data_IF_799101640750
#
_entry.id   IF_799101640750
#
_cell.length_a   1.000
_cell.length_b   1.000
_cell.length_c   1.000
_cell.angle_alpha   90.00
_cell.angle_beta   90.00
_cell.angle_gamma   90.00
#
_symmetry.space_group_name_H-M   'P 1'
#
loop_
_entity.id
_entity.type
_entity.pdbx_description
1 polymer ?
#
# COMPACT_ATOMS: atom_id res chain seq x y z
N UNK A 1 -3.28 -0.78 25.68
CA UNK A 1 -4.11 -0.64 26.69
C UNK A 1 -5.65 -0.70 26.23
N UNK A 2 -6.33 -2.00 25.80
CA UNK A 2 -7.52 -1.58 25.23
C UNK A 2 -8.88 -2.62 26.40
N UNK A 3 -9.47 -1.32 26.59
CA UNK A 3 -10.63 -1.73 27.71
C UNK A 3 -11.87 -2.02 26.95
N UNK A 4 -12.61 -2.83 26.92
CA UNK A 4 -13.82 -3.04 26.58
C UNK A 4 -14.58 -2.08 26.04
N UNK A 5 -14.75 -1.31 27.87
CA UNK A 5 -15.64 0.00 27.64
C UNK A 5 -15.54 1.24 27.48
N UNK A 6 -13.97 1.17 26.33
CA UNK A 6 -13.48 1.97 25.59
C UNK A 6 -14.02 1.75 23.89
N UNK A 7 -14.61 0.49 23.44
CA UNK A 7 -14.58 0.18 22.11
C UNK A 7 -16.32 1.09 22.35
N UNK A 8 -16.77 -0.02 23.09
CA UNK A 8 -18.53 0.40 23.44
C UNK A 8 -18.71 1.99 23.09
N UNK A 9 -17.94 2.79 23.65
CA UNK A 9 -18.07 4.48 23.12
C UNK A 9 -17.82 4.79 22.02
N UNK A 10 -17.18 4.15 21.04
CA UNK A 10 -16.73 4.32 19.64
C UNK A 10 -18.00 3.84 18.75
N UNK A 11 -18.58 2.82 18.98
CA UNK A 11 -19.73 2.43 19.07
C UNK A 11 -20.53 3.19 18.72
N UNK A 12 -21.00 3.46 19.91
CA UNK A 12 -22.29 4.55 19.80
C UNK A 12 -22.15 5.28 19.40
N UNK A 13 -20.87 5.99 19.02
CA UNK A 13 -21.27 7.59 18.86
C UNK A 13 -20.85 8.06 16.77
N UNK A 14 -20.45 6.82 16.04
CA UNK A 14 -20.01 7.33 14.72
C UNK A 14 -21.27 6.47 14.00
N UNK A 15 -21.86 5.08 14.61
CA UNK A 15 -22.28 4.16 13.28
C UNK A 15 -21.34 3.25 13.12
N UNK A 16 -21.25 1.99 13.73
CA UNK A 16 -20.72 0.91 13.22
C UNK A 16 -20.10 0.39 11.91
N UNK A 17 -20.63 0.91 10.72
CA UNK A 17 -20.12 0.73 9.49
C UNK A 17 -19.01 0.98 8.98
N UNK A 18 -18.26 1.68 9.54
CA UNK A 18 -16.92 1.93 9.00
C UNK A 18 -15.53 0.88 9.88
N UNK A 19 -15.81 0.58 10.62
CA UNK A 19 -14.64 -0.11 11.38
C UNK A 19 -14.58 -1.92 10.81
N UNK A 20 -13.59 -2.20 10.19
CA UNK A 20 -13.51 -3.37 9.20
C UNK A 20 -13.97 -2.91 7.54
N UNK A 21 -14.05 -1.80 7.41
CA UNK A 21 -14.87 -1.10 6.32
C UNK A 21 -13.63 -2.09 5.13
N UNK A 22 -14.00 -2.83 3.83
CA UNK A 22 -13.07 -3.34 3.04
C UNK A 22 -12.41 -4.26 3.44
N UNK A 23 -12.72 -5.23 4.61
CA UNK A 23 -11.26 -5.86 5.15
C UNK A 23 -12.11 -7.59 5.14
N UNK A 24 -11.23 -8.41 4.89
CA UNK A 24 -11.37 -10.16 4.76
C UNK A 24 -10.83 -10.87 6.31
N UNK A 25 -11.16 -11.99 6.15
CA UNK A 25 -10.79 -13.49 7.05
C UNK A 25 -10.79 -14.10 6.63
N UNK A 26 -9.86 -15.17 6.18
CA UNK A 26 -9.47 -16.31 5.56
C UNK A 26 -9.20 -17.28 6.39
N UNK A 27 -10.39 -18.74 6.58
CA UNK A 27 -10.20 -19.71 7.37
C UNK A 27 -10.66 -20.97 7.04
N UNK A 28 -10.89 -21.97 7.66
CA UNK A 28 -11.59 -23.62 7.43
C UNK A 28 -12.85 -23.38 7.70
N UNK A 29 -13.50 -22.28 8.23
CA UNK A 29 -14.66 -21.82 8.71
C UNK A 29 -15.28 -20.58 8.61
N UNK A 30 -16.67 -20.47 8.72
CA UNK A 30 -17.21 -19.13 8.50
C UNK A 30 -16.85 -18.05 9.73
N UNK A 31 -16.59 -16.66 9.45
CA UNK A 31 -16.27 -15.93 11.04
C UNK A 31 -17.82 -14.55 11.01
N UNK A 32 -18.13 -14.68 11.87
CA UNK A 32 -19.48 -14.08 11.77
C UNK A 32 -18.94 -13.12 12.57
N UNK A 33 -18.69 -11.75 11.73
CA UNK A 33 -18.39 -10.06 12.87
C UNK A 33 -19.93 -9.89 12.50
N UNK A 34 -19.76 -8.77 13.78
CA UNK A 34 -21.23 -7.78 13.82
C UNK A 34 -21.06 -7.06 12.31
N UNK A 35 -22.51 -6.32 11.84
CA UNK A 35 -22.38 -5.03 10.81
C UNK A 35 -22.42 -5.96 9.50
N UNK A 36 -23.31 -7.09 9.81
CA UNK A 36 -23.44 -7.89 8.37
C UNK A 36 -22.25 -8.96 7.70
N UNK A 37 -21.39 -8.83 7.85
CA UNK A 37 -20.60 -10.07 7.33
C UNK A 37 -20.91 -11.11 6.65
N UNK A 38 -20.59 -11.25 5.56
CA UNK A 38 -20.90 -12.11 4.57
C UNK A 38 -19.47 -13.20 4.30
N UNK A 39 -19.81 -14.60 3.88
CA UNK A 39 -19.10 -15.82 3.79
C UNK A 39 -19.56 -16.51 2.17
N UNK A 40 -18.68 -16.14 1.62
CA UNK A 40 -18.41 -17.12 0.45
C UNK A 40 -17.46 -18.45 0.71
N UNK A 41 -17.55 -19.52 -0.08
CA UNK A 41 -16.61 -20.68 0.08
C UNK A 41 -15.95 -20.87 -1.35
N UNK A 42 -14.41 -20.95 -0.97
CA UNK A 42 -13.58 -20.56 -2.00
C UNK A 42 -12.65 -21.43 -2.15
N UNK A 43 -13.12 -22.97 -2.22
CA UNK A 43 -12.43 -24.19 -2.47
C UNK A 43 -11.24 -24.57 -1.78
N UNK A 44 -11.50 -26.01 -1.72
CA UNK A 44 -9.90 -26.43 -0.96
C UNK A 44 -11.04 -26.41 0.98
N UNK A 45 -11.98 -26.77 1.67
CA UNK A 45 -12.82 -26.38 2.86
C UNK A 45 -12.48 -24.90 3.16
N UNK A 46 -11.96 -24.19 2.35
CA UNK A 46 -11.98 -22.20 2.80
C UNK A 46 -12.55 -21.73 2.45
N UNK A 47 -13.33 -20.52 3.76
CA UNK A 47 -14.04 -19.71 3.92
C UNK A 47 -13.45 -18.35 3.75
N UNK A 48 -13.77 -17.33 2.93
CA UNK A 48 -13.70 -15.97 2.65
C UNK A 48 -14.61 -15.58 3.83
N UNK A 49 -14.61 -14.91 4.76
CA UNK A 49 -15.51 -14.21 5.46
C UNK A 49 -15.21 -12.58 5.14
N UNK A 50 -15.95 -11.53 4.96
CA UNK A 50 -15.89 -10.07 4.34
C UNK A 50 -17.02 -9.14 4.80
N UNK A 51 -16.21 -8.23 5.27
CA UNK A 51 -17.23 -7.25 5.16
C UNK A 51 -17.98 -6.34 3.89
N UNK A 52 -19.17 -6.39 4.45
CA UNK A 52 -19.87 -5.67 3.43
C UNK A 52 -19.85 -4.89 1.98
N UNK A 53 -18.65 -3.66 2.65
CA UNK A 53 -18.29 -2.89 1.49
C UNK A 53 -16.72 -3.44 0.48
N UNK A 54 -16.64 -4.80 1.02
CA UNK A 54 -15.39 -5.54 -0.09
C UNK A 54 -16.14 -5.78 -1.16
N UNK A 55 -15.59 -5.34 -2.40
CA UNK A 55 -15.89 -6.02 -3.94
C UNK A 55 -15.33 -7.18 -3.78
N UNK A 56 -16.44 -8.22 -4.29
CA UNK A 56 -15.28 -9.65 -4.17
C UNK A 56 -16.12 -10.23 -5.73
N UNK A 57 -15.01 -10.89 -6.39
CA UNK A 57 -15.45 -11.79 -7.65
C UNK A 57 -15.13 -13.46 -7.70
N UNK A 58 -15.85 -13.72 -7.58
CA UNK A 58 -15.27 -15.21 -7.71
C UNK A 58 -15.86 -15.86 -9.35
N UNK A 59 -14.87 -16.61 -9.63
CA UNK A 59 -15.08 -18.08 -10.43
C UNK A 59 -14.06 -19.13 -9.73
N UNK A 60 -15.39 -20.58 -10.87
CA UNK A 60 -14.56 -21.57 -10.43
C UNK A 60 -14.64 -22.19 -11.65
N UNK A 61 -13.89 -22.62 -12.13
CA UNK A 61 -13.67 -23.67 -13.75
C UNK A 61 -12.53 -24.62 -13.13
N UNK A 62 -12.82 -25.78 -12.64
CA UNK A 62 -12.36 -26.76 -12.15
C UNK A 62 -11.04 -27.30 -12.96
N UNK A 63 -10.18 -27.40 -13.01
CA UNK A 63 -9.32 -27.61 -11.61
C UNK A 63 -8.87 -25.99 -10.85
N UNK A 64 -9.50 -25.28 -11.47
CA UNK A 64 -9.18 -23.84 -10.92
C UNK A 64 -9.97 -23.04 -10.58
N UNK A 65 -9.82 -22.17 -8.95
CA UNK A 65 -10.86 -21.30 -8.58
C UNK A 65 -10.21 -19.66 -8.30
N UNK A 66 -10.34 -18.75 -8.87
CA UNK A 66 -10.26 -17.47 -8.44
C UNK A 66 -11.22 -16.76 -7.83
N UNK A 67 -10.44 -16.32 -6.56
CA UNK A 67 -11.77 -15.43 -5.79
C UNK A 67 -10.75 -14.07 -5.77
N UNK A 68 -11.14 -13.15 -6.43
CA UNK A 68 -10.64 -11.42 -6.15
C UNK A 68 -11.17 -10.70 -5.03
N UNK A 69 -10.64 -10.06 -4.33
CA UNK A 69 -11.10 -9.25 -3.30
C UNK A 69 -10.51 -7.68 -3.84
N UNK A 70 -11.52 -6.92 -3.88
CA UNK A 70 -10.78 -4.89 -4.46
C UNK A 70 -11.27 -5.10 -5.89
N UNK A 71 -10.66 -4.24 -6.90
CA UNK A 71 -10.40 -3.92 -7.82
C UNK A 71 -9.01 -4.39 -8.28
N UNK A 72 -9.39 -5.23 -9.93
CA UNK A 72 -8.54 -5.64 -10.48
C UNK A 72 -8.83 -4.82 -12.14
N UNK A 73 -7.84 -4.39 -12.92
CA UNK A 73 -7.56 -3.84 -13.84
C UNK A 73 -6.67 -4.59 -14.94
N UNK A 74 -7.28 -4.48 -16.03
CA UNK A 74 -6.14 -5.33 -17.04
C UNK A 74 -5.86 -4.35 -18.16
N UNK A 75 -4.76 -3.65 -17.75
CA UNK A 75 -4.72 -2.33 -18.47
C UNK A 75 -4.39 -2.64 -20.41
N UNK A 76 -4.25 -3.81 -20.79
CA UNK A 76 -4.12 -4.18 -21.69
C UNK A 76 -5.83 -4.12 -22.48
N UNK A 77 -7.46 -4.17 -21.70
CA UNK A 77 -8.31 -4.30 -21.85
C UNK A 77 -8.82 -3.55 -20.59
N UNK A 78 -9.20 -2.62 -21.30
CA UNK A 78 -10.03 -1.62 -20.51
C UNK A 78 -11.39 -1.72 -19.88
N UNK A 79 -11.99 -2.08 -20.93
CA UNK A 79 -13.76 -2.57 -20.80
C UNK A 79 -14.20 -3.36 -20.01
N UNK A 80 -12.71 -4.63 -19.50
CA UNK A 80 -13.00 -6.15 -18.96
C UNK A 80 -13.34 -5.90 -17.51
N UNK A 81 -14.54 -5.70 -16.59
CA UNK A 81 -14.70 -6.31 -15.04
C UNK A 81 -14.37 -6.87 -14.69
N UNK A 82 -13.75 -6.26 -13.40
CA UNK A 82 -13.22 -7.90 -12.34
C UNK A 82 -14.14 -9.17 -12.43
N UNK A 83 -15.07 -9.61 -12.90
CA UNK A 83 -15.39 -10.69 -12.92
C UNK A 83 -14.78 -11.13 -14.45
N UNK A 84 -14.64 -10.80 -15.53
CA UNK A 84 -14.45 -10.97 -16.81
C UNK A 84 -13.23 -11.22 -16.48
N UNK A 85 -11.99 -10.11 -15.79
CA UNK A 85 -10.72 -11.50 -15.28
C UNK A 85 -10.68 -12.04 -14.52
N UNK A 86 -11.49 -12.05 -13.62
CA UNK A 86 -11.51 -13.62 -12.86
C UNK A 86 -11.69 -14.94 -13.63
N UNK A 87 -12.53 -14.75 -14.16
CA UNK A 87 -12.66 -15.62 -15.42
C UNK A 87 -11.78 -15.95 -16.06
N UNK A 88 -11.16 -15.40 -16.54
CA UNK A 88 -10.26 -15.31 -18.31
C UNK A 88 -8.61 -16.10 -17.13
N UNK A 89 -8.78 -15.48 -15.60
CA UNK A 89 -7.81 -15.56 -14.78
C UNK A 89 -7.63 -17.75 -14.55
N UNK A 90 -9.05 -17.85 -14.18
CA UNK A 90 -9.41 -19.05 -14.05
C UNK A 90 -9.32 -20.15 -15.50
N UNK A 91 -10.10 -19.60 -16.46
CA UNK A 91 -9.86 -20.32 -18.21
C UNK A 91 -8.81 -20.46 -18.46
N UNK A 92 -7.64 -19.58 -18.29
CA UNK A 92 -6.51 -19.30 -19.19
C UNK A 92 -4.94 -20.29 -18.39
N UNK A 93 -5.43 -19.72 -17.24
CA UNK A 93 -4.00 -20.41 -16.50
C UNK A 93 -4.28 -21.93 -15.81
N UNK A 94 -3.22 -22.78 -16.21
CA UNK A 94 -3.90 -24.04 -15.62
C UNK A 94 -2.64 -24.57 -14.54
N UNK A 95 -1.64 -23.81 -14.27
CA UNK A 95 -0.67 -24.14 -12.89
C UNK A 95 -0.55 -22.09 -12.19
N UNK A 96 0.50 -22.18 -11.15
CA UNK A 96 0.49 -20.82 -10.86
C UNK A 96 1.66 -19.88 -11.08
N UNK A 97 2.68 -20.64 -12.11
CA UNK A 97 3.42 -20.12 -12.82
C UNK A 97 2.63 -19.34 -14.40
N UNK A 98 1.32 -19.65 -14.91
CA UNK A 98 1.03 -19.08 -15.83
C UNK A 98 0.06 -17.66 -15.13
N UNK A 99 -0.71 -18.59 -13.91
CA UNK A 99 -1.31 -17.15 -13.25
C UNK A 99 -0.35 -16.12 -12.64
N UNK A 100 1.05 -16.76 -12.18
CA UNK A 100 1.88 -15.64 -11.59
C UNK A 100 2.56 -14.74 -12.74
N UNK A 101 2.61 -15.25 -14.27
CA UNK A 101 2.54 -14.28 -15.48
C UNK A 101 1.68 -13.62 -15.81
N UNK A 102 0.42 -13.74 -15.80
CA UNK A 102 -1.03 -12.85 -15.84
C UNK A 102 -1.23 -12.12 -14.87
N UNK A 103 -0.84 -12.55 -13.65
CA UNK A 103 -0.85 -11.22 -12.24
C UNK A 103 -0.03 -10.05 -12.43
N UNK A 104 1.46 -10.60 -12.93
CA UNK A 104 1.85 -9.29 -13.88
C UNK A 104 1.69 -8.55 -14.46
N UNK A 105 1.01 -8.67 -15.37
CA UNK A 105 -0.04 -7.91 -16.04
C UNK A 105 -1.39 -6.88 -15.31
N UNK A 106 -1.17 -7.13 -14.73
CA UNK A 106 -2.95 -6.65 -13.55
C UNK A 106 -2.21 -5.59 -13.30
N UNK A 107 -3.39 -4.70 -12.76
CA UNK A 107 -3.29 -3.40 -11.76
C UNK A 107 -4.43 -3.21 -11.13
N UNK A 108 -4.04 -2.56 -10.13
CA UNK A 108 -5.13 -2.03 -9.49
C UNK A 108 -4.57 -2.45 -8.08
N UNK A 109 -5.98 -2.19 -6.93
CA UNK A 109 -5.62 -2.70 -5.63
C UNK A 109 -6.56 -3.88 -5.37
N UNK A 110 -6.13 -4.87 -4.94
CA UNK A 110 -6.66 -6.76 -5.04
C UNK A 110 -6.01 -7.31 -4.08
N UNK A 111 -6.08 -8.17 -3.77
CA UNK A 111 -5.70 -9.98 -2.69
C UNK A 111 -6.70 -10.69 -3.36
N UNK A 112 -6.19 -11.95 -4.17
CA UNK A 112 -6.46 -12.88 -4.83
C UNK A 112 -6.42 -14.16 -3.95
N UNK A 113 -7.28 -15.15 -3.56
CA UNK A 113 -7.02 -16.31 -3.46
C UNK A 113 -6.98 -17.05 -4.59
N UNK A 114 -6.21 -17.76 -5.11
CA UNK A 114 -6.26 -18.52 -6.43
C UNK A 114 -5.95 -20.02 -6.09
N UNK A 115 -7.13 -21.06 -6.54
CA UNK A 115 -7.01 -22.51 -6.11
C UNK A 115 -6.59 -23.38 -7.28
N UNK A 116 -5.04 -23.85 -7.63
CA UNK A 116 -5.08 -24.69 -8.88
C UNK A 116 -4.58 -26.07 -8.34
N UNK A 117 -5.68 -26.99 -8.99
CA UNK A 117 -5.00 -28.56 -8.57
C UNK A 117 -5.02 -29.08 -7.33
N UNK A 118 -5.62 -28.42 -6.72
CA UNK A 118 -5.99 -28.44 -5.30
C UNK A 118 -4.94 -28.00 -4.03
N UNK A 119 -4.46 -26.83 -4.79
CA UNK A 119 -3.35 -26.55 -4.31
C UNK A 119 -3.97 -24.93 -3.87
N UNK A 120 -3.71 -23.97 -2.54
CA UNK A 120 -4.56 -22.91 -2.45
C UNK A 120 -2.99 -21.51 -2.45
N UNK A 121 -3.15 -20.57 -2.82
CA UNK A 121 -2.17 -19.59 -2.84
C UNK A 121 -2.46 -18.25 -2.61
N UNK A 122 -2.28 -17.19 -2.06
CA UNK A 122 -2.80 -16.02 -1.53
C UNK A 122 -1.58 -15.12 -2.33
N UNK A 123 -2.17 -13.90 -2.91
CA UNK A 123 -1.56 -13.20 -4.10
C UNK A 123 -1.96 -11.59 -3.39
N UNK A 124 -0.92 -11.12 -3.27
CA UNK A 124 -1.28 -9.49 -3.18
C UNK A 124 -1.20 -8.62 -4.67
N UNK A 125 -1.52 -7.23 -4.74
CA UNK A 125 -1.09 -6.46 -6.19
C UNK A 125 -0.02 -6.00 -5.55
N UNK A 126 0.61 -5.35 -6.70
CA UNK A 126 2.35 -5.12 -7.16
C UNK A 126 2.77 -4.56 -5.83
N UNK A 127 1.87 -3.89 -5.01
CA UNK A 127 2.71 -3.32 -3.87
C UNK A 127 2.13 -3.68 -2.24
N UNK A 128 1.23 -4.57 -2.62
CA UNK A 128 0.47 -5.18 -1.33
C UNK A 128 -0.60 -3.80 -0.62
N UNK A 129 -0.99 -2.83 -1.75
CA UNK A 129 -2.02 -2.29 -1.13
C UNK A 129 -3.06 -2.71 -0.19
N UNK A 130 -3.19 -3.75 -0.42
CA UNK A 130 -4.69 -4.53 0.08
C UNK A 130 -3.85 -5.27 0.93
N UNK A 131 -3.38 -4.76 2.56
CA UNK A 131 -2.32 -5.57 3.78
C UNK A 131 -3.11 -6.74 3.86
N UNK A 132 -2.42 -8.37 3.79
CA UNK A 132 -2.30 -9.46 4.27
C UNK A 132 -1.67 -9.99 5.30
N UNK A 133 -2.28 -10.67 6.39
CA UNK A 133 -1.92 -10.95 7.75
C UNK A 133 -2.01 -12.30 7.87
N UNK A 134 -1.19 -13.57 8.17
CA UNK A 134 -1.08 -14.91 8.14
C UNK A 134 -0.75 -15.41 9.93
N UNK A 135 -1.19 -16.35 10.02
CA UNK A 135 -1.21 -17.24 11.09
C UNK A 135 0.17 -18.49 10.77
N UNK A 136 1.15 -18.77 11.59
CA UNK A 136 2.11 -19.57 11.12
C UNK A 136 1.69 -20.93 11.93
N UNK A 137 1.14 -20.98 13.17
CA UNK A 137 0.60 -21.80 13.50
C UNK A 137 -0.72 -23.09 12.65
N UNK A 138 -0.49 -24.12 12.44
CA UNK A 138 -1.03 -25.18 11.72
C UNK A 138 -2.52 -25.56 12.11
N UNK A 139 -2.79 -25.41 13.24
CA UNK A 139 -3.74 -26.22 13.93
C UNK A 139 -4.40 -24.63 13.84
N UNK A 140 -4.41 -23.54 13.85
CA UNK A 140 -5.01 -22.65 14.06
C UNK A 140 -6.21 -22.42 12.62
N UNK A 141 -7.84 -22.34 13.27
CA UNK A 141 -8.49 -22.39 12.20
C UNK A 141 -9.23 -21.29 11.51
N UNK A 142 -8.08 -19.90 11.65
CA UNK A 142 -8.16 -18.85 11.23
C UNK A 142 -6.89 -19.09 9.98
N UNK A 143 -6.83 -18.52 8.66
CA UNK A 143 -5.45 -18.35 7.62
C UNK A 143 -4.98 -17.30 7.77
N UNK A 144 -5.74 -16.36 6.95
CA UNK A 144 -5.38 -15.09 6.83
C UNK A 144 -6.65 -13.96 7.20
N UNK A 145 -5.84 -12.62 7.47
CA UNK A 145 -6.92 -11.69 7.63
C UNK A 145 -5.99 -10.04 6.89
N UNK A 146 -7.12 -9.38 6.38
CA UNK A 146 -6.24 -8.25 5.99
C UNK A 146 -6.30 -6.88 7.15
N UNK A 147 -6.26 -7.52 8.57
CA UNK A 147 -6.36 -6.66 8.88
C UNK A 147 -6.07 -7.97 10.82
N UNK A 148 -4.57 -7.33 11.20
CA UNK A 148 -3.72 -7.79 11.67
C UNK A 148 -4.58 -8.13 13.54
N UNK A 149 -5.34 -7.24 14.00
CA UNK A 149 -6.02 -7.59 15.31
C UNK A 149 -7.26 -8.42 15.37
N UNK A 150 -7.71 -8.28 13.93
CA UNK A 150 -8.93 -8.99 13.55
C UNK A 150 -7.91 -10.48 13.68
N UNK A 151 -7.16 -10.82 12.79
CA UNK A 151 -6.75 -12.44 13.04
C UNK A 151 -6.37 -12.73 14.29
N UNK A 152 -5.39 -11.72 15.02
CA UNK A 152 -5.52 -12.22 15.94
C UNK A 152 -6.34 -12.64 17.37
N UNK A 153 -7.64 -11.97 17.05
CA UNK A 153 -8.44 -11.87 18.14
C UNK A 153 -9.36 -13.70 17.65
N UNK A 154 -9.45 -13.83 16.27
CA UNK A 154 -9.39 -15.05 15.77
C UNK A 154 -8.48 -16.29 15.99
N UNK A 155 -7.14 -16.28 15.60
CA UNK A 155 -6.31 -16.98 15.95
C UNK A 155 -6.00 -17.18 17.77
N UNK A 156 -6.56 -16.38 18.46
CA UNK A 156 -6.17 -16.76 20.00
C UNK A 156 -4.51 -16.27 20.49
N UNK A 157 -3.94 -15.08 19.51
CA UNK A 157 -2.57 -14.72 19.10
C UNK A 157 -2.45 -13.61 20.08
N UNK A 158 -1.53 -13.69 20.93
CA UNK A 158 -1.18 -12.30 22.01
C UNK A 158 -0.36 -11.60 21.75
N UNK A 159 -0.86 -10.30 21.88
CA UNK A 159 0.09 -8.80 21.83
C UNK A 159 0.75 -8.44 22.47
N UNK A 160 2.00 -8.46 21.43
CA UNK A 160 3.54 -8.02 22.83
C UNK A 160 3.49 -6.40 22.29
N UNK A 161 3.06 -5.82 23.60
CA UNK A 161 2.54 -4.51 24.35
C UNK A 161 3.82 -3.94 24.14
N UNK A 162 5.26 -4.41 24.24
CA UNK A 162 6.62 -3.87 24.58
C UNK A 162 7.04 -3.84 23.35
N UNK A 163 7.18 -4.69 22.03
CA UNK A 163 7.08 -4.13 20.85
C UNK A 163 6.52 -3.24 19.98
N UNK A 164 5.58 -3.12 20.06
CA UNK A 164 3.97 -2.32 19.46
C UNK A 164 4.76 -1.01 20.41
N UNK A 165 4.86 -0.84 21.31
CA UNK A 165 5.41 0.47 22.18
C UNK A 165 6.86 1.12 21.67
N UNK A 166 7.35 0.00 21.31
CA UNK A 166 8.86 0.18 20.87
C UNK A 166 8.42 0.97 19.16
N UNK A 167 7.88 0.43 18.62
CA UNK A 167 7.67 0.95 17.06
C UNK A 167 6.64 2.12 17.18
N UNK A 168 5.79 2.24 17.88
CA UNK A 168 5.33 3.55 18.17
C UNK A 168 6.17 4.51 18.50
N UNK A 169 7.73 4.56 19.30
CA UNK A 169 8.39 5.19 19.97
C UNK A 169 9.41 5.67 18.75
N UNK A 170 9.54 5.11 17.43
CA UNK A 170 10.41 5.50 16.44
C UNK A 170 9.77 6.54 15.57
N UNK A 171 11.13 7.40 15.59
CA UNK A 171 10.83 8.66 15.12
C UNK A 171 9.83 9.09 13.74
N UNK A 172 9.98 7.64 13.13
CA UNK A 172 8.82 7.33 11.83
C UNK A 172 7.99 6.70 12.27
N UNK A 173 6.77 6.39 12.84
CA UNK A 173 5.89 5.58 13.09
C UNK A 173 5.67 4.23 12.12
N UNK A 174 6.64 3.73 11.21
CA UNK A 174 6.40 3.58 9.70
C UNK A 174 7.02 2.55 9.76
N UNK A 175 8.31 1.94 10.45
CA UNK A 175 8.75 1.26 10.12
C UNK A 175 8.43 -0.27 11.24
N UNK A 176 7.56 -1.34 10.75
CA UNK A 176 7.98 -2.54 11.18
C UNK A 176 9.25 -3.81 11.09
N UNK A 177 9.25 -4.66 11.72
CA UNK A 177 10.71 -5.71 11.56
C UNK A 177 10.64 -6.33 10.08
N UNK A 178 10.39 -6.07 9.22
CA UNK A 178 10.21 -6.47 7.72
C UNK A 178 9.01 -6.86 7.99
N UNK A 179 8.68 -8.36 7.82
CA UNK A 179 7.09 -9.35 8.26
C UNK A 179 6.77 -9.29 9.16
N UNK A 180 7.50 -9.07 10.66
CA UNK A 180 7.15 -9.13 11.77
C UNK A 180 5.97 -8.19 12.00
N UNK A 181 5.05 -8.50 13.02
CA UNK A 181 3.89 -7.58 13.42
C UNK A 181 4.19 -7.87 15.20
N UNK A 182 3.44 -7.24 15.96
CA UNK A 182 3.60 -7.22 17.65
C UNK A 182 2.63 -8.11 18.12
N UNK A 183 2.05 -9.13 17.17
CA UNK A 183 1.38 -10.40 17.80
C UNK A 183 2.19 -11.76 17.49
N UNK A 184 2.29 -12.43 18.16
CA UNK A 184 2.94 -13.94 18.51
C UNK A 184 2.77 -14.67 17.26
N UNK A 185 3.67 -15.43 16.07
CA UNK A 185 3.26 -15.97 15.35
C UNK A 185 2.20 -15.62 13.83
N UNK A 186 2.07 -14.56 14.21
CA UNK A 186 1.42 -13.40 12.59
C UNK A 186 2.52 -12.73 12.30
N UNK A 187 2.45 -13.01 10.55
CA UNK A 187 3.35 -12.20 10.06
C UNK A 187 2.81 -11.48 9.10
N UNK A 188 2.86 -10.58 8.44
CA UNK A 188 2.46 -10.12 7.60
C UNK A 188 3.17 -10.63 6.32
N UNK A 189 2.34 -10.68 5.13
CA UNK A 189 2.26 -11.04 3.54
C UNK A 189 2.92 -9.97 3.03
N UNK A 190 4.79 -10.08 2.43
CA UNK A 190 5.12 -9.01 1.81
C UNK A 190 5.09 -9.16 -0.04
N UNK A 191 4.87 -7.76 -0.24
CA UNK A 191 4.46 -7.81 -2.02
C UNK A 191 5.90 -8.41 -2.31
N UNK A 192 5.44 -9.23 -4.13
CA UNK A 192 6.18 -10.49 -4.63
C UNK A 192 6.29 -11.54 -4.12
N UNK A 193 5.52 -11.65 -2.90
CA UNK A 193 5.44 -13.01 -2.32
C UNK A 193 3.98 -13.39 -2.36
N UNK A 194 4.06 -14.79 -2.28
CA UNK A 194 2.21 -15.10 -2.27
C UNK A 194 2.41 -16.34 -0.75
N UNK A 195 1.90 -16.58 -0.70
CA UNK A 195 1.09 -17.54 0.97
C UNK A 195 0.66 -18.49 0.05
N UNK A 196 1.02 -19.97 0.89
CA UNK A 196 1.04 -21.08 0.16
C UNK A 196 -0.33 -21.42 2.21
N UNK A 197 -1.15 -20.93 0.99
CA UNK A 197 -2.24 -21.89 2.46
C UNK A 197 -2.04 -22.68 3.17
N UNK A 198 -1.63 -24.23 2.70
CA UNK A 198 -1.39 -25.43 3.69
C UNK A 198 -0.77 -25.09 4.29
N UNK A 199 0.89 -24.91 4.14
CA UNK A 199 1.84 -24.92 4.73
C UNK A 199 2.20 -23.63 5.51
N UNK A 200 1.83 -22.47 5.30
CA UNK A 200 1.64 -21.19 6.07
C UNK A 200 3.00 -20.89 5.95
N UNK A 201 3.50 -20.75 4.29
CA UNK A 201 4.73 -20.43 4.18
C UNK A 201 4.87 -19.28 2.59
N UNK A 202 4.86 -17.93 3.33
CA UNK A 202 5.40 -17.36 1.89
C UNK A 202 6.25 -17.38 1.35
N UNK A 203 6.56 -17.36 0.16
CA UNK A 203 7.35 -17.42 -0.82
C UNK A 203 7.32 -16.22 -2.04
N UNK A 204 8.68 -15.99 -2.48
CA UNK A 204 9.10 -14.85 -3.08
C UNK A 204 8.71 -15.70 -4.52
N UNK A 205 7.99 -15.19 -5.19
CA UNK A 205 7.15 -15.70 -6.84
C UNK A 205 7.99 -14.26 -7.34
N UNK A 206 7.89 -13.31 -7.38
CA UNK A 206 9.13 -12.22 -8.10
C UNK A 206 9.92 -11.78 -7.47
N UNK A 207 11.16 -11.62 -7.97
CA UNK A 207 11.45 -11.61 -9.42
C UNK A 207 12.05 -13.51 -9.97
N UNK A 208 11.74 -13.54 -10.80
CA UNK A 208 11.99 -15.56 -10.86
C UNK A 208 13.14 -15.26 -11.90
N UNK A 209 13.57 -14.52 -12.52
CA UNK A 209 14.53 -14.61 -14.03
C UNK A 209 14.58 -12.76 -13.61
N UNK A 210 16.01 -12.83 -14.24
CA UNK A 210 16.82 -11.38 -14.21
C UNK A 210 15.48 -10.56 -15.08
N UNK A 211 15.67 -9.58 -14.55
CA UNK A 211 14.67 -8.27 -15.63
C UNK A 211 15.64 -7.40 -16.20
N UNK A 212 15.11 -8.13 -17.96
CA UNK A 212 16.18 -7.32 -18.68
C UNK A 212 16.15 -5.87 -18.82
N UNK A 213 17.26 -5.10 -19.03
CA UNK A 213 17.31 -3.66 -19.22
C UNK A 213 16.60 -3.39 -20.59
N UNK A 214 15.88 -2.18 -20.63
CA UNK A 214 15.25 -2.30 -21.88
C UNK A 214 15.71 -0.60 -22.15
N UNK A 215 15.84 0.23 -23.55
CA UNK A 215 16.00 1.34 -23.72
C UNK A 215 14.72 2.31 -23.30
N UNK A 216 15.34 3.39 -22.54
CA UNK A 216 14.92 4.76 -21.76
C UNK A 216 13.82 4.90 -22.47
N UNK A 217 13.54 5.34 -23.85
CA UNK A 217 12.49 5.51 -24.96
C UNK A 217 11.15 4.20 -24.97
N UNK A 218 11.74 2.91 -25.00
CA UNK A 218 11.05 1.90 -25.10
C UNK A 218 10.22 1.81 -23.24
N UNK A 219 11.14 1.62 -22.61
CA UNK A 219 10.44 1.63 -21.44
C UNK A 219 9.31 3.17 -21.04
N UNK A 220 9.67 3.95 -21.39
CA UNK A 220 8.42 5.14 -21.13
C UNK A 220 7.31 4.93 -22.34
N UNK A 221 7.42 4.11 -23.12
CA UNK A 221 5.85 4.17 -24.00
C UNK A 221 5.54 2.95 -23.10
N UNK A 222 6.36 1.58 -22.94
CA UNK A 222 5.70 0.63 -22.15
C UNK A 222 4.92 0.81 -21.00
N UNK A 223 5.41 2.07 -19.89
CA UNK A 223 5.10 2.70 -19.21
C UNK A 223 3.68 3.18 -19.43
N UNK A 224 3.55 4.41 -19.76
CA UNK A 224 2.85 4.93 -21.18
C UNK A 224 1.16 4.57 -21.14
N UNK A 225 1.49 3.29 -21.95
CA UNK A 225 0.50 2.76 -22.51
C UNK A 225 -0.11 1.44 -21.06
N UNK A 226 0.87 1.27 -20.45
CA UNK A 226 -0.27 0.36 -19.12
C UNK A 226 -0.83 1.74 -18.35
N UNK A 227 -0.14 2.66 -17.53
CA UNK A 227 -0.89 3.95 -17.34
C UNK A 227 -1.88 4.53 -17.80
N UNK A 228 -1.99 4.73 -19.07
CA UNK A 228 -3.23 5.15 -19.96
C UNK A 228 -4.36 4.38 -19.99
N UNK A 229 -3.82 2.97 -20.54
CA UNK A 229 -4.74 1.34 -19.90
C UNK A 229 -5.45 1.54 -18.66
N UNK A 230 -4.38 1.53 -17.50
CA UNK A 230 -5.20 1.48 -16.10
C UNK A 230 -5.77 2.81 -16.05
N UNK A 231 -5.87 3.92 -16.23
CA UNK A 231 -6.67 5.10 -16.06
C UNK A 231 -8.06 4.97 -16.99
N UNK A 232 -8.00 4.45 -18.07
CA UNK A 232 -9.01 4.16 -18.95
C UNK A 232 -9.77 2.70 -18.31
N UNK A 233 -9.42 1.88 -17.82
CA UNK A 233 -9.83 0.81 -16.72
C UNK A 233 -10.88 1.40 -15.63
N UNK A 234 -9.90 2.15 -15.00
CA UNK A 234 -10.74 2.63 -13.51
C UNK A 234 -11.78 3.46 -14.16
N UNK A 235 -11.39 4.82 -15.35
CA UNK A 235 -12.51 5.95 -15.73
C UNK A 235 -13.84 5.01 -16.05
N UNK A 236 -13.90 4.15 -16.76
CA UNK A 236 -14.99 2.97 -17.62
C UNK A 236 -15.71 2.52 -16.35
N UNK A 237 -15.40 2.11 -15.35
CA UNK A 237 -16.46 1.53 -14.16
C UNK A 237 -17.14 2.81 -12.83
N UNK A 238 -15.94 3.70 -12.67
CA UNK A 238 -16.37 4.60 -11.97
C UNK A 238 -16.08 5.90 -12.11
N UNK A 239 -16.78 6.95 -11.36
CA UNK A 239 -15.95 8.54 -11.30
C UNK A 239 -14.81 8.32 -10.96
N UNK A 240 -13.38 8.96 -11.64
CA UNK A 240 -12.14 9.37 -11.66
C UNK A 240 -12.01 10.66 -11.02
N UNK A 241 -11.33 11.42 -9.88
CA UNK A 241 -10.56 11.74 -8.94
C UNK A 241 -9.19 11.86 -8.90
N UNK A 242 -8.62 13.14 -9.42
CA UNK A 242 -7.22 12.69 -9.58
C UNK A 242 -6.26 14.14 -8.99
N UNK A 243 -5.68 13.70 -7.85
CA UNK A 243 -4.56 14.50 -7.39
C UNK A 243 -3.82 15.24 -8.58
N UNK A 244 -3.50 17.12 -8.47
CA UNK A 244 -3.10 17.78 -9.43
C UNK A 244 -2.06 18.90 -9.13
N UNK A 245 -0.87 18.59 -8.83
CA UNK A 245 -0.02 19.51 -7.72
C UNK A 245 1.38 19.41 -9.36
N UNK A 246 2.62 20.84 -8.75
CA UNK A 246 2.83 21.27 -9.34
C UNK A 246 4.42 19.84 -9.44
N UNK A 247 4.38 18.88 -8.64
CA UNK A 247 4.77 17.75 -8.54
C UNK A 247 4.90 16.53 -9.79
N UNK A 248 6.35 15.90 -9.81
CA UNK A 248 6.33 15.12 -11.02
C UNK A 248 5.02 14.48 -11.07
N UNK A 249 5.09 13.32 -10.49
CA UNK A 249 4.43 12.33 -10.79
C UNK A 249 2.60 12.55 -11.12
N UNK A 250 2.26 13.58 -10.44
CA UNK A 250 0.81 13.52 -10.41
C UNK A 250 0.80 14.86 -12.07
N UNK A 251 2.32 15.27 -12.68
CA UNK A 251 1.83 15.74 -13.84
C UNK A 251 2.16 14.59 -14.75
N UNK A 252 2.54 13.51 -14.47
CA UNK A 252 3.08 12.58 -14.97
C UNK A 252 1.68 11.38 -15.52
N UNK A 253 0.60 11.35 -14.17
CA UNK A 253 -0.65 10.78 -14.78
C UNK A 253 -1.70 11.28 -15.33
N UNK A 254 -1.29 12.87 -15.34
CA UNK A 254 -2.08 13.91 -16.09
C UNK A 254 -1.97 13.44 -17.62
N UNK A 255 -0.48 13.73 -17.89
CA UNK A 255 -0.05 13.02 -19.19
C UNK A 255 -0.75 11.90 -20.01
N UNK A 256 -0.60 10.90 -19.02
CA UNK A 256 -0.70 9.33 -19.56
C UNK A 256 -2.64 9.40 -19.58
N UNK A 257 -3.05 10.42 -18.76
CA UNK A 257 -4.62 10.27 -19.18
C UNK A 257 -5.51 10.16 -20.14
N UNK A 258 -4.26 9.82 -21.19
CA UNK A 258 -4.87 9.69 -22.62
C UNK A 258 -6.42 10.44 -22.71
N UNK A 259 -7.68 9.54 -23.65
CA UNK A 259 -8.50 10.90 -23.59
C UNK A 259 -9.40 10.71 -22.20
N UNK A 260 -9.13 10.07 -20.95
CA UNK A 260 -9.83 10.86 -20.33
C UNK A 260 -9.54 11.24 -19.34
N UNK A 261 -8.42 12.08 -20.13
CA UNK A 261 -7.69 13.46 -19.09
C UNK A 261 -8.88 14.42 -19.19
N UNK A 262 -10.07 14.73 -20.30
CA UNK A 262 -10.75 15.64 -19.65
C UNK A 262 -12.06 15.60 -18.96
N UNK A 263 -12.32 13.91 -19.04
CA UNK A 263 -13.16 13.41 -17.99
C UNK A 263 -13.09 13.37 -16.73
N UNK A 264 -11.66 13.11 -16.25
CA UNK A 264 -11.51 13.34 -14.56
C UNK A 264 -11.41 14.66 -14.07
N UNK A 265 -11.96 14.74 -12.53
CA UNK A 265 -12.19 15.45 -11.58
C UNK A 265 -11.06 15.75 -11.13
N UNK A 266 -9.95 16.67 -11.74
CA UNK A 266 -8.96 17.23 -10.81
C UNK A 266 -8.76 17.91 -9.95
N UNK A 267 -8.06 17.71 -8.48
CA UNK A 267 -8.02 18.79 -7.77
C UNK A 267 -6.51 18.69 -6.91
N UNK A 268 -6.80 19.56 -6.16
CA UNK A 268 -5.23 20.72 -5.27
C UNK A 268 -6.03 20.41 -3.73
N UNK A 269 -5.17 20.26 -3.22
CA UNK A 269 -5.41 20.52 -1.70
C UNK A 269 -4.16 21.30 -1.01
N UNK A 270 -4.61 22.57 -0.55
CA UNK A 270 -3.71 23.92 -0.27
C UNK A 270 -3.11 23.48 1.19
N UNK A 271 -2.39 23.38 1.12
CA UNK A 271 -1.80 23.27 2.53
C UNK A 271 -1.29 24.91 3.08
N UNK A 272 -1.26 25.00 4.32
CA UNK A 272 -0.68 26.29 4.88
C UNK A 272 0.14 26.10 5.57
N UNK A 273 1.91 26.21 5.32
CA UNK A 273 2.10 27.33 4.07
C UNK A 273 2.41 26.09 3.25
N UNK A 274 1.61 26.71 2.08
CA UNK A 274 2.25 25.50 0.85
C UNK A 274 2.96 26.30 0.18
N UNK A 275 4.14 25.97 -0.63
CA UNK A 275 4.93 26.79 -1.57
C UNK A 275 3.61 27.01 -3.15
N UNK A 276 3.45 27.95 -3.42
CA UNK A 276 2.91 29.07 -4.11
C UNK A 276 3.09 28.06 -4.94
N UNK A 277 3.99 27.53 -5.78
CA UNK A 277 4.37 26.67 -6.49
C UNK A 277 3.32 25.40 -6.95
N UNK A 278 2.91 24.85 -6.22
CA UNK A 278 1.98 23.40 -6.31
C UNK A 278 0.63 23.74 -6.72
N UNK A 279 0.15 24.63 -6.29
CA UNK A 279 -0.88 25.31 -6.63
C UNK A 279 -1.15 26.10 -7.80
N UNK A 280 -0.19 27.11 -8.19
CA UNK A 280 0.03 27.68 -9.37
C UNK A 280 0.37 27.24 -10.58
N UNK A 281 0.81 26.00 -10.42
CA UNK A 281 1.47 24.89 -11.32
C UNK A 281 0.05 24.36 -11.86
N UNK A 282 -0.29 23.75 -10.97
CA UNK A 282 -1.96 22.74 -11.12
C UNK A 282 -3.06 23.13 -11.90
N UNK A 283 -2.69 25.32 -11.25
CA UNK A 283 -3.80 25.93 -12.12
C UNK A 283 -3.45 26.27 -13.44
N UNK A 284 -2.50 26.21 -13.63
CA UNK A 284 -1.73 27.05 -14.98
C UNK A 284 -2.06 25.52 -16.14
N UNK A 285 -1.72 24.59 -15.11
CA UNK A 285 -1.77 23.29 -16.14
C UNK A 285 -3.38 23.09 -16.45
N UNK A 286 -4.62 22.73 -15.53
CA UNK A 286 -5.95 23.31 -15.86
C UNK A 286 -6.25 24.10 -16.69
N UNK A 287 -5.81 25.27 -16.49
CA UNK A 287 -6.21 26.40 -17.95
C UNK A 287 -5.75 26.06 -19.12
N UNK A 288 -4.52 25.85 -19.47
CA UNK A 288 -3.92 25.24 -20.26
C UNK A 288 -4.57 23.88 -21.00
N UNK A 289 -4.98 23.34 -20.60
CA UNK A 289 -5.22 22.05 -21.10
C UNK A 289 -6.72 21.79 -20.65
N UNK A 290 -7.59 23.02 -20.11
CA UNK A 290 -9.16 22.98 -20.04
C UNK A 290 -9.88 21.93 -18.91
N UNK A 291 -8.96 21.56 -18.08
CA UNK A 291 -9.00 20.33 -17.33
C UNK A 291 -10.09 21.11 -15.98
N UNK A 292 -11.23 19.85 -16.24
CA UNK A 292 -12.08 20.54 -14.33
C UNK A 292 -11.05 20.19 -13.15
N UNK A 293 -11.30 21.18 -12.87
CA UNK A 293 -9.52 21.65 -11.48
C UNK A 293 -10.77 22.21 -10.13
N UNK A 294 -10.32 21.90 -8.99
CA UNK A 294 -10.77 22.65 -7.95
C UNK A 294 -9.79 22.48 -7.17
N UNK A 295 -9.46 23.87 -6.51
CA UNK A 295 -8.31 24.07 -5.16
C UNK A 295 -8.81 23.09 -3.56
N UNK A 296 -9.17 22.93 -2.90
CA UNK A 296 -9.42 22.75 -1.91
C UNK A 296 -8.89 23.02 -0.67
N UNK A 297 -8.74 23.48 0.47
CA UNK A 297 -8.04 24.21 1.85
C UNK A 297 -7.86 22.67 2.03
N UNK A 298 -6.72 22.26 3.00
CA UNK A 298 -6.64 21.97 3.65
C UNK A 298 -7.08 21.52 5.26
N UNK A 299 -7.76 20.57 5.47
CA UNK A 299 -8.94 20.36 6.39
C UNK A 299 -8.15 19.50 7.66
N UNK A 300 -8.08 19.37 8.81
CA UNK A 300 -7.38 18.93 9.88
C UNK A 300 -8.89 18.31 10.90
N UNK A 301 -8.85 16.87 10.85
CA UNK A 301 -10.00 16.45 11.62
C UNK A 301 -9.72 16.71 12.78
N UNK A 302 -10.60 17.38 13.55
CA UNK A 302 -10.21 17.73 15.44
C UNK A 302 -10.92 16.55 16.01
N UNK A 303 -11.63 15.66 15.33
CA UNK A 303 -12.24 14.54 16.26
C UNK A 303 -11.15 13.36 16.37
N UNK A 304 -11.17 13.36 17.50
CA UNK A 304 -10.16 12.13 17.91
C UNK A 304 -11.05 10.57 17.63
N UNK A 305 -12.33 10.29 17.76
CA UNK A 305 -12.83 8.88 17.08
C UNK A 305 -12.89 8.51 15.17
N UNK A 306 -12.98 9.78 14.68
CA UNK A 306 -12.39 9.19 13.40
C UNK A 306 -11.15 8.47 13.31
N UNK A 307 -9.99 9.28 14.29
CA UNK A 307 -8.56 9.07 13.84
C UNK A 307 -8.32 7.74 14.73
N UNK A 308 -8.95 7.06 15.87
CA UNK A 308 -9.33 5.94 15.87
C UNK A 308 -9.93 4.89 15.74
N UNK A 309 -10.96 5.20 14.65
CA UNK A 309 -11.06 3.82 13.59
C UNK A 309 -10.54 3.89 12.77
N UNK A 310 -9.92 4.53 11.99
CA UNK A 310 -8.71 4.73 11.03
C UNK A 310 -7.30 3.99 11.60
N UNK A 311 -6.96 3.81 12.70
CA UNK A 311 -6.16 3.05 13.77
C UNK A 311 -6.67 2.03 13.83
N UNK A 312 -7.50 1.81 14.04
CA UNK A 312 -8.49 -0.30 14.36
C UNK A 312 -8.10 -0.16 13.13
N UNK A 313 -8.61 -0.03 11.96
CA UNK A 313 -8.89 -0.85 10.52
C UNK A 313 -7.37 -1.50 10.13
N UNK A 314 -6.49 -1.07 10.95
CA UNK A 314 -4.99 -1.40 10.59
C UNK A 314 -4.24 -1.92 12.07
N UNK A 315 -5.18 -2.47 12.49
CA UNK A 315 -4.83 -2.94 14.15
C UNK A 315 -4.07 -2.52 15.16
N UNK A 316 -3.90 -1.14 14.61
CA UNK A 316 -2.88 0.09 15.00
C UNK A 316 -1.57 -0.01 14.45
N UNK A 317 -1.16 -0.64 13.48
CA UNK A 317 -0.15 -0.76 13.03
C UNK A 317 0.53 0.29 12.04
N UNK A 318 -0.54 1.51 12.11
CA UNK A 318 0.24 2.38 11.49
C UNK A 318 -0.66 3.57 11.92
N UNK A 319 0.74 4.66 11.83
CA UNK A 319 0.18 6.19 11.89
C UNK A 319 1.32 7.34 10.97
N UNK A 320 0.25 7.95 10.65
CA UNK A 320 0.50 9.06 9.65
C UNK A 320 0.22 10.30 10.08
N UNK A 321 0.62 10.96 9.68
CA UNK A 321 0.37 12.54 9.97
C UNK A 321 -0.71 12.76 9.17
N UNK A 322 -0.69 12.50 7.58
CA UNK A 322 -1.76 12.42 6.73
C UNK A 322 -3.54 11.85 7.27
N UNK A 323 -2.93 10.82 8.38
CA UNK A 323 -4.37 10.37 8.92
C UNK A 323 -5.07 11.58 9.77
N UNK A 324 -4.31 12.72 10.04
CA UNK A 324 -5.31 14.12 10.06
C UNK A 324 -6.07 14.56 9.44
N UNK A 325 -5.49 14.49 8.10
CA UNK A 325 -6.35 15.32 6.87
C UNK A 325 -7.27 14.64 6.41
N UNK A 326 -7.44 13.31 6.81
CA UNK A 326 -8.86 12.86 6.14
C UNK A 326 -9.95 13.43 5.23
N UNK A 327 -10.73 13.91 6.68
CA UNK A 327 -12.00 14.82 5.60
C UNK A 327 -11.31 15.77 4.88
N UNK A 328 -10.27 16.36 4.30
CA UNK A 328 -9.92 17.13 3.13
C UNK A 328 -10.42 16.24 1.84
N UNK A 329 -10.80 15.20 1.94
CA UNK A 329 -10.71 14.05 1.02
C UNK A 329 -12.36 13.67 0.66
N UNK A 330 -13.58 14.38 1.38
CA UNK A 330 -14.80 14.72 1.48
C UNK A 330 -15.41 14.90 0.55
N UNK A 331 -15.21 15.69 -0.66
CA UNK A 331 -15.48 16.77 -1.66
C UNK A 331 -15.63 15.18 -2.99
N UNK A 332 -14.45 14.24 -2.27
CA UNK A 332 -14.86 12.82 -3.61
C UNK A 332 -15.60 12.33 -2.79
N UNK A 333 -17.15 11.80 -4.11
CA UNK A 333 -17.97 11.10 -3.87
C UNK A 333 -18.20 9.96 -3.30
N UNK A 334 -18.58 9.36 -2.69
CA UNK A 334 -18.76 8.10 -2.01
C UNK A 334 -18.62 7.36 -3.58
N UNK A 335 -17.94 5.79 -3.53
CA UNK A 335 -17.47 4.74 -4.29
C UNK A 335 -17.01 5.75 -5.93
N UNK A 336 -16.51 7.06 -5.91
CA UNK A 336 -15.37 7.79 -6.97
C UNK A 336 -14.27 6.37 -6.40
N UNK A 337 -13.55 6.77 -7.95
CA UNK A 337 -12.04 6.28 -8.07
C UNK A 337 -11.01 7.36 -7.50
N UNK A 338 -10.10 7.30 -6.74
CA UNK A 338 -9.07 8.25 -6.41
C UNK A 338 -7.98 7.62 -7.38
N UNK A 339 -6.87 8.37 -7.85
CA UNK A 339 -6.04 8.07 -8.59
C UNK A 339 -5.09 8.89 -7.87
N UNK A 340 -4.00 8.55 -7.26
CA UNK A 340 -2.93 8.80 -6.80
C UNK A 340 -1.31 8.72 -7.78
N UNK A 341 -0.65 9.26 -7.22
CA UNK A 341 0.88 8.91 -8.15
C UNK A 341 1.62 8.84 -6.77
N UNK A 342 1.04 7.73 -5.64
CA UNK A 342 2.42 7.24 -4.65
C UNK A 342 3.09 5.89 -5.42
N UNK A 343 4.01 5.90 -4.76
CA UNK A 343 4.51 4.38 -5.17
C UNK A 343 5.86 4.55 -6.21
N UNK A 344 5.64 5.74 -6.99
CA UNK A 344 6.77 6.24 -7.57
C UNK A 344 8.16 6.08 -7.06
N UNK A 345 8.10 6.34 -5.78
CA UNK A 345 9.57 6.28 -5.11
C UNK A 345 10.48 4.72 -5.23
N UNK A 346 9.53 3.83 -5.80
CA UNK A 346 9.96 2.39 -5.92
C UNK A 346 11.49 2.13 -7.02
N UNK A 347 11.01 3.20 -7.82
CA UNK A 347 11.83 3.14 -9.13
C UNK A 347 12.81 4.60 -9.40
N UNK A 348 12.91 4.90 -8.10
CA UNK A 348 13.68 6.29 -8.00
C UNK A 348 14.86 6.52 -7.11
N UNK A 349 15.17 5.18 -6.58
CA UNK A 349 16.13 4.88 -5.32
C UNK A 349 16.02 5.95 -4.29
N UNK A 350 15.01 5.65 -3.22
CA UNK A 350 14.28 6.55 -2.43
C UNK A 350 15.43 6.23 -1.08
N UNK A 351 16.24 4.78 -0.77
CA UNK A 351 17.18 4.28 -0.22
C UNK A 351 18.47 4.91 -0.80
N UNK A 352 18.76 5.12 -2.39
CA UNK A 352 19.87 5.04 -3.19
C UNK A 352 20.84 6.23 -2.25
N UNK A 353 20.13 7.45 -1.95
CA UNK A 353 21.23 8.41 -1.52
C UNK A 353 22.92 8.16 -2.00
N UNK A 354 23.56 8.20 -0.06
CA UNK A 354 25.03 7.51 -0.65
C UNK A 354 25.36 5.74 -0.61
N UNK A 355 24.36 5.30 -0.71
CA UNK A 355 24.27 4.20 -1.19
C UNK A 355 23.88 3.74 -2.74
N UNK A 356 23.65 4.44 -3.59
CA UNK A 356 23.38 3.99 -4.98
C UNK A 356 24.16 3.16 -5.67
N UNK A 357 24.25 2.06 -6.17
CA UNK A 357 24.33 0.98 -6.63
C UNK A 357 25.57 0.48 -5.75
N UNK A 358 25.53 -0.10 -4.25
CA UNK A 358 26.34 -0.87 -3.94
C UNK A 358 25.50 -1.83 -3.30
N UNK A 359 26.27 -3.21 -3.70
CA UNK A 359 25.34 -4.70 -3.38
C UNK A 359 25.71 -4.79 -1.45
N UNK A 360 26.71 -3.61 -0.99
CA UNK A 360 27.31 -4.05 0.58
C UNK A 360 26.44 -3.51 1.69
N UNK A 361 25.05 -4.15 1.56
CA UNK A 361 23.90 -4.18 2.23
C UNK A 361 23.57 -4.66 3.28
N UNK A 362 24.08 -4.79 4.48
CA UNK A 362 23.68 -5.89 5.72
C UNK A 362 22.50 -5.48 6.24
N UNK A 363 22.25 -6.18 7.74
CA UNK A 363 20.31 -5.76 8.40
C UNK A 363 21.13 -4.90 9.12
N UNK A 364 22.23 -3.91 9.58
CA UNK A 364 22.31 -2.96 10.33
C UNK A 364 22.04 -1.81 9.19
N UNK A 365 22.70 -1.61 8.03
CA UNK A 365 22.33 -0.62 7.23
C UNK A 365 21.15 -0.73 7.29
N UNK A 366 20.36 -1.47 6.85
CA UNK A 366 18.76 -1.55 6.81
C UNK A 366 17.85 -1.10 7.64
N UNK A 367 18.52 -1.47 8.75
CA UNK A 367 17.40 -0.49 10.13
C UNK A 367 18.14 0.82 10.28
N UNK A 368 19.56 1.11 9.69
CA UNK A 368 19.70 2.66 9.33
C UNK A 368 18.57 3.36 8.57
N UNK A 369 18.42 2.75 7.29
CA UNK A 369 17.57 3.34 6.44
C UNK A 369 15.81 3.29 6.68
N UNK A 370 15.87 2.25 7.80
CA UNK A 370 14.35 2.20 8.31
C UNK A 370 14.35 3.25 9.64
N UNK A 371 15.62 3.39 10.05
CA UNK A 371 15.43 4.45 10.98
C UNK A 371 14.73 3.57 12.18
N UNK A 372 15.00 1.95 12.06
CA UNK A 372 14.59 1.15 13.21
C UNK A 372 15.86 0.83 13.76
N UNK A 373 15.80 0.73 15.62
CA UNK A 373 16.79 0.60 16.36
C UNK A 373 17.40 -0.78 16.13
N UNK A 374 18.80 -1.44 15.82
CA UNK A 374 18.84 -2.78 15.96
C UNK A 374 18.73 -3.64 17.23
N UNK A 375 17.56 -4.00 17.10
CA UNK A 375 17.26 -5.43 17.96
C UNK A 375 17.37 -6.41 17.42
N UNK A 376 17.15 -7.58 18.08
CA UNK A 376 17.26 -9.08 17.84
C UNK A 376 16.40 -9.09 16.63
N UNK A 377 15.51 -8.96 17.09
CA UNK A 377 14.66 -9.32 15.86
C UNK A 377 14.62 -8.33 14.91
N UNK A 378 14.77 -6.75 14.51
CA UNK A 378 15.37 -6.46 13.38
C UNK A 378 16.18 -6.95 12.93
N UNK A 379 17.63 -7.33 13.29
CA UNK A 379 18.28 -7.77 12.97
C UNK A 379 18.17 -9.15 12.11
N UNK A 380 17.87 -9.53 12.51
CA UNK A 380 16.96 -11.37 12.09
C UNK A 380 16.03 -11.23 11.08
N UNK A 381 15.57 -10.64 11.29
CA UNK A 381 13.99 -10.36 10.19
C UNK A 381 14.99 -9.53 8.62
N UNK A 382 15.77 -8.80 8.83
CA UNK A 382 16.31 -7.85 7.46
C UNK A 382 17.35 -8.81 7.18
N UNK A 383 18.05 -9.74 7.66
CA UNK A 383 19.12 -10.78 7.38
C UNK A 383 18.83 -11.27 6.68
N UNK A 384 16.71 -12.14 7.17
CA UNK A 384 16.44 -12.88 6.50
C UNK A 384 16.01 -12.16 5.08
N UNK A 385 15.53 -11.48 4.94
CA UNK A 385 14.88 -11.05 3.82
C UNK A 385 16.02 -10.33 2.57
N UNK A 386 17.94 -10.21 3.76
CA UNK A 386 18.32 -10.44 2.76
C UNK A 386 19.10 -11.38 2.13
N UNK A 387 19.03 -12.50 3.05
CA UNK A 387 19.44 -13.76 2.44
C UNK A 387 18.68 -14.40 1.48
N UNK A 388 17.04 -14.17 1.53
CA UNK A 388 15.95 -14.23 0.38
C UNK A 388 15.64 -13.73 -0.51
N UNK A 389 16.27 -12.61 -0.98
CA UNK A 389 17.23 -11.92 -2.16
C UNK A 389 17.65 -12.59 -3.52
N UNK A 390 17.39 -12.91 -4.57
CA UNK A 390 17.82 -13.02 -6.03
C UNK A 390 18.76 -12.09 -6.35
N UNK A 391 20.40 -12.05 -5.88
CA UNK A 391 21.11 -11.33 -6.28
C UNK A 391 21.47 -11.10 -7.71
N UNK A 392 20.82 -11.82 -8.73
CA UNK A 392 21.46 -11.56 -10.12
C UNK A 392 19.62 -11.00 -10.51
N UNK A 393 19.31 -10.91 -9.72
CA UNK A 393 17.86 -10.40 -10.43
C UNK A 393 17.47 -9.24 -11.41
N UNK A 394 18.22 -8.27 -11.47
CA UNK A 394 18.33 -6.77 -12.59
C UNK A 394 17.62 -6.09 -11.99
N UNK A 395 17.24 -6.46 -10.33
CA UNK A 395 16.19 -5.62 -9.63
C UNK A 395 17.40 -4.81 -8.81
N UNK A 396 17.90 -3.53 -8.58
CA UNK A 396 18.07 -2.71 -7.53
C UNK A 396 18.32 -3.26 -6.22
N UNK A 397 19.11 -3.64 -5.12
CA UNK A 397 18.31 -4.49 -4.04
C UNK A 397 17.41 -3.05 -2.95
N UNK A 398 18.12 -2.26 -3.34
CA UNK A 398 17.36 -1.25 -2.37
C UNK A 398 16.52 -0.52 -3.06
N UNK A 399 15.52 -1.05 -4.32
CA UNK A 399 14.66 -0.53 -4.63
C UNK A 399 13.51 -1.74 -4.24
N UNK A 400 13.98 -2.66 -3.92
CA UNK A 400 13.31 -4.08 -3.79
C UNK A 400 13.08 -3.89 -2.71
N UNK A 401 14.03 -3.68 -1.86
CA UNK A 401 13.49 -3.59 -0.28
C UNK A 401 13.05 -2.35 -0.13
N UNK A 402 12.75 -0.90 -0.65
CA UNK A 402 11.68 -0.28 -0.58
C UNK A 402 10.68 -0.31 -1.08
N UNK A 403 10.23 -1.47 -1.50
CA UNK A 403 8.73 -1.81 -2.40
C UNK A 403 8.61 -2.90 -1.21
N UNK A 404 8.92 -3.82 -0.82
CA UNK A 404 8.48 -4.71 -0.22
C UNK A 404 8.19 -4.39 1.49
N UNK A 405 9.10 -3.83 1.75
CA UNK A 405 9.19 -3.17 3.50
C UNK A 405 8.29 -1.82 3.09
N UNK A 406 8.59 -0.54 2.71
CA UNK A 406 8.40 0.28 3.17
C UNK A 406 6.53 0.63 2.61
N UNK A 407 7.09 0.29 0.72
CA UNK A 407 5.29 0.48 0.34
C UNK A 407 4.49 -0.89 0.70
N UNK A 408 5.44 -2.01 0.75
CA UNK A 408 4.13 -2.75 1.34
C UNK A 408 3.91 -3.14 3.35
N UNK A 409 4.51 -2.33 3.97
CA UNK A 409 3.81 -1.97 5.07
C UNK A 409 3.49 -0.54 5.33
N UNK A 410 4.18 0.76 5.43
CA UNK A 410 3.60 1.84 5.69
C UNK A 410 2.69 2.52 4.72
N UNK A 411 2.81 2.23 3.51
CA UNK A 411 2.01 2.66 2.55
C UNK A 411 0.69 1.53 2.46
N UNK A 412 1.22 0.46 2.69
CA UNK A 412 -0.31 -0.54 2.34
C UNK A 412 -1.41 -0.72 3.62
N UNK A 413 -0.91 -0.07 4.71
CA UNK A 413 -1.37 0.31 5.81
C UNK A 413 -2.09 1.60 5.67
N UNK A 414 -1.26 2.74 5.23
CA UNK A 414 -1.86 3.69 5.29
C UNK A 414 -3.45 3.42 4.26
N UNK A 415 -3.10 3.08 3.41
CA UNK A 415 -4.36 2.77 2.73
C UNK A 415 -5.97 1.92 3.51
N UNK A 416 -5.28 0.79 3.81
CA UNK A 416 -6.08 0.41 4.10
C UNK A 416 -6.72 0.88 5.83
N UNK A 417 -5.93 2.02 5.80
CA UNK A 417 -6.94 2.89 7.43
C UNK A 417 -7.92 3.97 6.67
N UNK A 418 -7.48 4.02 5.75
CA UNK A 418 -8.32 5.32 5.11
C UNK A 418 -9.64 4.32 4.09
N UNK A 419 -9.74 3.23 4.20
CA UNK A 419 -10.68 2.26 3.42
C UNK A 419 -12.14 2.54 4.82
N UNK A 420 -11.32 3.30 5.97
CA UNK A 420 -12.71 2.87 6.68
C UNK A 420 -13.27 5.22 6.86
N UNK A 421 -12.06 5.87 6.63
CA UNK A 421 -12.67 7.24 6.38
C UNK A 421 -12.78 7.76 4.96
N UNK A 422 -12.27 7.25 4.03
CA UNK A 422 -12.38 7.90 2.82
C UNK A 422 -13.73 6.79 1.72
N UNK A 423 -14.69 7.77 0.97
CA UNK A 423 -15.63 7.22 0.47
C UNK A 423 -14.80 6.84 -1.16
N UNK A 424 -13.95 7.50 -1.78
CA UNK A 424 -13.37 6.55 -2.94
C UNK A 424 -12.03 5.78 -2.94
N UNK A 425 -12.07 5.02 -3.55
CA UNK A 425 -10.97 4.04 -3.79
C UNK A 425 -10.00 4.09 -4.24
N UNK A 426 -8.46 4.21 -3.66
CA UNK A 426 -7.45 4.70 -3.84
C UNK A 426 -6.77 3.62 -5.62
N UNK A 427 -6.45 3.61 -6.63
CA UNK A 427 -6.11 2.96 -7.71
C UNK A 427 -4.85 3.30 -7.56
N UNK A 428 -3.74 2.67 -7.61
CA UNK A 428 -2.41 2.81 -8.04
C UNK A 428 -2.19 2.70 -9.67
N UNK A 429 -0.99 2.82 -9.86
CA UNK A 429 -0.62 2.65 -11.19
C UNK A 429 0.87 2.52 -11.46
N UNK A 430 1.27 2.16 -12.61
CA UNK A 430 2.81 1.41 -12.91
C UNK A 430 3.70 2.61 -13.25
N UNK A 431 4.56 2.92 -12.91
CA UNK A 431 6.01 3.88 -13.21
C UNK A 431 6.46 4.15 -14.33
N UNK A 432 6.74 5.64 -14.43
CA UNK A 432 7.70 5.83 -15.58
C UNK A 432 9.09 6.64 -14.88
N UNK A 433 10.25 5.65 -15.36
CA UNK A 433 11.53 6.55 -15.37
C UNK A 433 11.71 7.49 -16.09
N UNK A 434 12.98 8.30 -15.49
CA UNK A 434 13.83 9.38 -16.25
C UNK A 434 15.37 8.90 -15.73
N UNK A 435 15.70 9.57 -17.33
CA UNK A 435 17.32 9.75 -17.34
C UNK A 435 17.45 10.63 -16.41
N UNK A 436 18.92 10.56 -16.12
CA UNK A 436 20.09 11.28 -15.14
C UNK A 436 20.24 12.26 -15.59
N UNK A 437 20.07 13.04 -16.55
CA UNK A 437 20.40 14.38 -17.19
C UNK A 437 19.32 15.86 -17.26
N UNK A 438 19.16 16.35 -16.25
CA UNK A 438 18.43 17.58 -15.77
C UNK A 438 18.97 18.35 -14.44
N UNK A 439 20.01 18.42 -14.44
CA UNK A 439 20.23 19.45 -13.47
C UNK A 439 19.73 20.92 -14.03
N UNK A 440 18.51 21.04 -13.50
CA UNK A 440 18.07 22.47 -12.57
C UNK A 440 19.09 22.98 -11.52
N UNK A 441 19.46 23.28 -11.46
CA UNK A 441 19.74 24.77 -10.61
C UNK A 441 18.63 25.23 -9.86
N UNK A 442 18.10 25.44 -8.87
CA UNK A 442 16.96 25.66 -8.64
C UNK A 442 16.09 25.40 -7.98
N UNK A 443 15.56 24.66 -7.38
CA UNK A 443 13.55 24.52 -7.62
C UNK A 443 13.73 23.42 -6.23
N UNK A 444 13.13 23.73 -5.39
CA UNK A 444 13.16 22.33 -4.48
C UNK A 444 11.57 22.02 -4.55
N UNK A 445 11.12 20.94 -5.07
CA UNK A 445 10.16 20.42 -4.96
C UNK A 445 10.12 19.62 -3.68
N UNK A 446 9.05 19.50 -3.28
CA UNK A 446 9.03 18.95 -1.63
C UNK A 446 8.85 17.49 -1.65
N UNK A 447 10.76 16.88 -1.88
CA UNK A 447 10.93 16.01 -0.76
C UNK A 447 10.83 16.81 0.46
N UNK A 448 10.35 16.15 1.68
CA UNK A 448 10.53 16.38 2.95
C UNK A 448 12.25 17.24 3.20
N UNK A 449 12.29 18.22 3.22
CA UNK A 449 13.20 18.94 3.19
C UNK A 449 13.83 18.97 4.44
N UNK A 450 15.17 18.19 4.99
CA UNK A 450 15.42 18.17 6.10
C UNK A 450 16.10 19.37 6.03
N UNK A 451 16.10 20.19 7.03
CA UNK A 451 16.75 21.52 7.79
C UNK A 451 17.23 20.86 8.90
N UNK A 452 18.66 20.49 9.31
CA UNK A 452 18.92 20.22 10.67
C UNK A 452 18.92 21.45 11.06
N UNK A 453 18.35 21.73 12.34
CA UNK A 453 18.67 22.87 13.27
C UNK A 453 19.62 22.37 14.25
N UNK A 454 20.91 22.51 13.66
CA UNK A 454 21.95 22.76 14.98
C UNK A 454 21.50 23.76 16.18
N UNK A 455 21.02 23.09 17.14
CA UNK A 455 20.93 24.00 18.59
C UNK A 455 22.45 23.52 18.89
N UNK A 456 23.84 24.58 18.91
CA UNK A 456 24.65 24.32 19.46
C UNK A 456 24.51 25.29 21.00
N UNK A 457 24.84 24.74 22.25
CA UNK A 457 24.99 25.04 23.45
C UNK A 457 24.52 26.36 23.83
N UNK A 458 23.99 26.90 24.37
CA UNK A 458 24.18 28.20 25.28
C UNK A 458 25.27 28.21 26.10
N UNK A 459 26.23 28.57 25.72
CA UNK A 459 27.61 28.69 26.55
C UNK A 459 26.98 30.25 27.42
N UNK A 460 27.21 30.23 28.38
CA UNK A 460 27.06 31.44 29.16
C UNK A 460 28.68 32.01 29.50
N UNK A 461 28.44 33.57 28.88
CA UNK A 461 30.06 34.24 29.14
C UNK A 461 30.59 34.28 30.89
N UNK A 462 31.19 33.84 31.34
CA UNK A 462 31.78 34.43 32.73
C UNK A 462 32.91 34.90 31.93
N UNK A 463 32.83 36.44 32.20
CA UNK A 463 33.99 37.47 31.97
C UNK A 463 34.76 37.27 33.75
N UNK A 464 36.09 36.87 33.49
CA UNK A 464 37.53 37.56 34.26
C UNK A 464 38.92 37.44 33.10
N UNK A 465 38.96 38.89 33.27
CA UNK A 465 39.95 39.00 32.82
C UNK A 465 41.71 39.06 33.53
N UNK A 466 42.83 38.89 33.28
CA UNK A 466 43.86 38.66 33.44
C UNK A 466 44.59 39.00 34.81
N UNK A 467 45.52 37.97 35.86
CA UNK A 467 46.81 37.68 35.73
C UNK A 467 47.11 36.63 36.34
#
# INVERSE_FOLDING_TARGET
MFRESALDNVLDTYGNHRLYSKQVIIGRQAFFLDHGWQNIEVGEGLTLSYHPSAEISHHRDDPVTITCVGHVFLPGDPASLNQDIVRWLAEECADFQQLEDALAELAGRWLILATVGGAARLYLDAVGARSLFYVTAQESPVIAASNPALLATYADVPLDVELLRACYRQKWSDGWYGQNTPYEGCLQLLPNHCLDVRSRVATRYWPRRPVEAVPTAEASRRIAALLEGTIAAAAARRPLYMGLTGGYDSRVLMACAGEQRKKINYFTIRRKPSSRDDVDTAVLLARRFALSHSVMEQFKSQEREERRVCTLNVGGLQWDFVNQLLRSWEFIPPGAFEVVGNVAEVLRCYYGGGWAGTDEVDARTLCQLCHVPPSLLALQSFTSWLDSVPRDSGVALLDLFYWEHRIGSWGALGWGGYDACRTGISVQLPDVVRDRAWRSENGSCGALSIIPRNTAGSTRRAAVDPV
#
